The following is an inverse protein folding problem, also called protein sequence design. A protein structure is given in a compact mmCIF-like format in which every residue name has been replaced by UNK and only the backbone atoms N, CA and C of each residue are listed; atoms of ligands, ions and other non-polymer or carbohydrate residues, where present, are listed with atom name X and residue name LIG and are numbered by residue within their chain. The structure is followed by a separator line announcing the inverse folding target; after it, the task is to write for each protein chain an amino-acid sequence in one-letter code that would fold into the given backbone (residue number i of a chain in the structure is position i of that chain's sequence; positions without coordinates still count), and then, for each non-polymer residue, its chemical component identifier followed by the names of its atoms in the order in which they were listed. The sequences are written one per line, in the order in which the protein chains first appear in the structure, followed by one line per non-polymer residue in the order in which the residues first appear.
data_IF_805548888605
#
_entry.id   IF_805548888605
#
_cell.length_a   1.000
_cell.length_b   1.000
_cell.length_c   1.000
_cell.angle_alpha   90.00
_cell.angle_beta   90.00
_cell.angle_gamma   90.00
#
_symmetry.space_group_name_H-M   'P 1'
#
loop_
_entity.id
_entity.type
_entity.pdbx_description
1 polymer ?
#
# COMPACT_ATOMS: atom_id res chain seq x y z
N UNK A 1 1.97 1.92 15.08
CA UNK A 1 2.28 2.24 17.00
C UNK A 1 0.54 1.80 16.95
N UNK A 2 -0.50 2.60 16.41
CA UNK A 2 -1.81 2.76 17.16
C UNK A 2 -2.44 1.62 16.68
N UNK A 3 -2.02 0.52 15.93
CA UNK A 3 -2.88 -0.35 15.75
C UNK A 3 -2.35 -1.36 16.53
N UNK A 4 -1.17 -1.39 17.23
CA UNK A 4 -0.33 -2.57 17.95
C UNK A 4 -1.73 -2.33 19.57
N UNK A 5 -1.19 -1.05 19.50
CA UNK A 5 -1.95 -0.23 20.84
C UNK A 5 -3.22 -1.45 21.17
N UNK A 6 -3.58 -0.87 19.79
CA UNK A 6 -5.55 -1.19 20.37
C UNK A 6 -5.30 -2.71 20.30
N UNK A 7 -4.38 -3.87 19.81
CA UNK A 7 -4.13 -5.10 19.13
C UNK A 7 -4.38 -5.32 20.80
N UNK A 8 -3.14 -4.81 21.94
CA UNK A 8 -2.48 -5.03 22.75
C UNK A 8 -3.61 -4.71 24.00
N UNK A 9 -4.76 -4.46 23.95
CA UNK A 9 -5.83 -3.60 24.50
C UNK A 9 -6.51 -4.52 24.51
N UNK A 10 -6.92 -4.99 23.12
CA UNK A 10 -7.89 -6.25 23.07
C UNK A 10 -7.77 -7.68 22.20
N UNK A 11 -6.46 -7.71 23.60
CA UNK A 11 -5.58 -9.09 22.64
C UNK A 11 -6.48 -10.64 23.53
N UNK A 12 -7.53 -10.64 24.24
CA UNK A 12 -8.42 -11.21 24.62
C UNK A 12 -9.66 -11.48 23.69
N UNK A 13 -10.06 -10.49 22.90
CA UNK A 13 -10.89 -10.67 21.91
C UNK A 13 -10.98 -9.70 20.61
N UNK A 14 -9.95 -9.94 19.67
CA UNK A 14 -9.19 -9.54 18.73
C UNK A 14 -10.76 -9.26 17.54
N UNK A 15 -11.25 -9.87 17.74
CA UNK A 15 -12.60 -9.91 16.92
C UNK A 15 -13.03 -8.18 16.81
N UNK A 16 -12.99 -7.56 17.99
CA UNK A 16 -13.30 -6.06 17.68
C UNK A 16 -12.72 -5.25 16.59
N UNK A 17 -11.47 -6.10 16.26
CA UNK A 17 -10.77 -5.24 15.53
C UNK A 17 -11.10 -5.21 14.05
N UNK A 18 -11.53 -6.47 13.42
CA UNK A 18 -11.39 -7.32 12.39
C UNK A 18 -11.76 -6.45 10.98
N UNK A 19 -12.63 -5.21 11.32
CA UNK A 19 -12.66 -4.31 10.23
C UNK A 19 -11.61 -3.34 10.03
N UNK A 20 -10.68 -3.14 10.69
CA UNK A 20 -9.58 -2.16 11.52
C UNK A 20 -8.45 -2.69 10.68
N UNK A 21 -7.92 -4.32 11.43
CA UNK A 21 -7.28 -5.12 10.17
C UNK A 21 -7.19 -5.55 9.08
N UNK A 22 -8.69 -5.51 8.25
CA UNK A 22 -9.19 -5.75 6.90
C UNK A 22 -8.89 -4.57 6.40
N UNK A 23 -9.24 -3.32 6.53
CA UNK A 23 -8.51 -2.64 6.06
C UNK A 23 -7.23 -2.24 6.06
N UNK A 24 -6.60 -2.54 6.86
CA UNK A 24 -4.82 -2.54 7.01
C UNK A 24 -4.36 -3.36 6.09
N UNK A 25 -4.79 -4.88 6.44
CA UNK A 25 -4.32 -5.82 5.33
C UNK A 25 -4.64 -5.65 4.01
N UNK A 26 -5.74 -5.43 3.56
CA UNK A 26 -5.76 -4.69 1.90
C UNK A 26 -4.88 -3.59 1.74
N UNK A 27 -4.38 -2.53 2.53
CA UNK A 27 -3.29 -1.32 2.54
C UNK A 27 -2.26 -2.22 2.38
N UNK A 28 -1.64 -3.02 2.86
CA UNK A 28 -0.81 -3.63 2.87
C UNK A 28 -0.49 -4.46 1.50
N UNK A 29 -1.42 -5.53 1.49
CA UNK A 29 -1.32 -6.11 0.06
C UNK A 29 -1.04 -4.92 -1.15
N UNK A 30 -1.99 -3.80 -1.21
CA UNK A 30 -1.82 -2.71 -2.17
C UNK A 30 -0.57 -2.32 -2.00
N UNK A 31 0.42 -2.69 -1.37
CA UNK A 31 1.52 -1.95 -0.92
C UNK A 31 3.05 -2.83 -1.16
N UNK A 32 2.81 -4.10 -1.27
CA UNK A 32 3.23 -5.40 -1.65
C UNK A 32 4.00 -5.31 -0.09
N UNK A 33 3.43 -5.74 0.73
CA UNK A 33 4.45 -6.08 2.11
C UNK A 33 4.11 -7.16 2.27
N UNK A 34 5.62 -7.78 2.54
CA UNK A 34 5.93 -9.30 2.68
C UNK A 34 6.19 -9.24 3.89
N UNK A 35 6.05 -11.21 4.51
CA UNK A 35 5.97 -11.35 5.95
C UNK A 35 7.49 -11.28 6.76
N UNK A 36 8.89 -11.34 5.93
CA UNK A 36 9.66 -10.55 6.18
C UNK A 36 9.86 -9.01 6.72
N UNK A 37 9.07 -8.44 6.22
CA UNK A 37 9.26 -6.79 6.81
C UNK A 37 8.69 -6.65 7.88
N UNK A 38 7.44 -7.62 8.03
CA UNK A 38 7.12 -7.99 10.17
C UNK A 38 8.38 -7.63 10.62
N UNK A 39 9.24 -8.47 11.01
CA UNK A 39 10.69 -8.92 11.77
C UNK A 39 11.15 -7.48 11.86
N UNK A 40 11.45 -6.99 10.85
CA UNK A 40 12.06 -5.48 10.71
C UNK A 40 11.53 -4.29 11.72
N UNK A 41 10.34 -4.35 11.24
CA UNK A 41 8.92 -3.22 11.57
C UNK A 41 8.86 -3.96 13.43
N UNK A 42 8.89 -5.00 14.10
CA UNK A 42 8.53 -5.59 15.45
C UNK A 42 9.93 -5.40 16.20
N UNK A 43 11.05 -5.43 15.54
CA UNK A 43 12.39 -4.91 16.08
C UNK A 43 12.60 -3.20 16.48
N UNK A 44 12.19 -2.19 15.63
CA UNK A 44 12.45 -1.41 15.63
C UNK A 44 11.21 -0.62 16.89
N UNK A 45 9.91 -1.52 16.51
CA UNK A 45 9.08 -1.19 17.50
C UNK A 45 9.24 -1.08 18.90
N UNK A 46 10.18 -2.57 19.39
CA UNK A 46 10.76 -2.98 21.18
C UNK A 46 11.60 -1.94 21.21
N UNK A 47 12.35 -1.33 20.42
CA UNK A 47 13.60 -0.56 20.60
C UNK A 47 12.97 0.95 21.17
N UNK A 48 11.97 1.12 19.96
CA UNK A 48 11.46 2.44 20.37
C UNK A 48 10.05 2.58 21.78
N UNK A 49 9.99 1.39 21.42
CA UNK A 49 9.43 0.89 23.34
C UNK A 49 10.41 1.10 24.79
N UNK A 50 11.31 0.55 24.57
CA UNK A 50 12.83 0.48 25.33
C UNK A 50 12.74 1.79 25.69
N UNK A 51 13.01 2.65 24.49
CA UNK A 51 13.48 3.84 24.82
C UNK A 51 12.53 5.01 25.35
N UNK A 52 11.11 4.87 25.03
CA UNK A 52 10.33 6.10 24.95
C UNK A 52 9.75 5.31 27.35
N UNK A 53 10.02 4.07 27.37
CA UNK A 53 9.58 3.90 28.86
C UNK A 53 10.82 4.09 29.70
N UNK A 54 12.04 3.78 29.05
CA UNK A 54 13.07 4.04 29.55
C UNK A 54 13.40 2.47 30.35
N UNK A 55 13.17 1.32 29.59
CA UNK A 55 13.45 -0.27 29.96
C UNK A 55 14.10 -1.13 29.38
N UNK A 56 14.96 -1.48 29.88
CA UNK A 56 15.94 -2.70 29.38
C UNK A 56 15.19 -3.47 27.97
N UNK A 57 15.91 -3.40 27.07
CA UNK A 57 15.34 -4.40 26.28
C UNK A 57 14.98 -5.95 26.49
N UNK A 58 15.61 -6.67 27.77
CA UNK A 58 15.49 -7.78 28.23
C UNK A 58 14.59 -8.08 29.42
N UNK A 59 13.99 -7.04 29.45
CA UNK A 59 12.55 -7.06 30.53
C UNK A 59 11.60 -7.41 30.40
N UNK A 60 10.93 -8.06 31.16
CA UNK A 60 9.47 -8.75 30.90
C UNK A 60 8.08 -7.92 30.17
N UNK A 61 8.31 -6.22 30.33
CA UNK A 61 7.98 -6.36 29.42
C UNK A 61 8.08 -5.75 28.37
N UNK A 62 9.08 -5.71 27.60
CA UNK A 62 9.31 -5.69 26.66
C UNK A 62 9.13 -7.89 25.48
N UNK A 63 9.44 -8.20 26.92
CA UNK A 63 8.91 -9.59 26.38
C UNK A 63 7.70 -10.19 25.91
N UNK A 64 6.85 -9.24 27.29
CA UNK A 64 5.48 -9.32 26.90
C UNK A 64 4.97 -8.28 25.52
N UNK A 65 5.61 -7.70 25.31
CA UNK A 65 4.99 -6.63 24.07
C UNK A 65 5.94 -7.42 22.32
N UNK A 66 6.78 -8.43 23.19
CA UNK A 66 7.08 -9.03 21.98
C UNK A 66 6.14 -10.11 21.34
N UNK A 67 5.92 -10.86 22.40
CA UNK A 67 4.60 -11.64 22.42
C UNK A 67 3.21 -11.14 21.83
N UNK A 68 2.69 -10.23 22.01
CA UNK A 68 1.45 -9.72 21.81
C UNK A 68 2.06 -8.18 20.10
N UNK A 69 2.87 -8.57 19.84
CA UNK A 69 3.22 -8.08 18.22
C UNK A 69 3.57 -9.50 17.45
N UNK A 70 4.27 -10.43 18.36
CA UNK A 70 3.53 -11.49 16.94
C UNK A 70 2.97 -12.48 16.80
N UNK A 71 1.74 -12.52 18.08
CA UNK A 71 0.34 -12.59 17.70
C UNK A 71 -0.20 -11.78 16.72
N UNK A 72 -0.02 -10.55 16.88
CA UNK A 72 -0.58 -9.49 15.58
C UNK A 72 -0.31 -9.82 13.86
N UNK A 73 1.31 -9.95 14.22
CA UNK A 73 1.84 -10.00 12.75
C UNK A 73 1.69 -11.19 11.64
N UNK A 74 1.45 -12.53 12.87
CA UNK A 74 0.66 -13.87 11.95
C UNK A 74 -0.37 -13.91 11.91
N UNK A 75 -1.55 -13.05 12.04
CA UNK A 75 -3.07 -12.84 11.91
C UNK A 75 -2.48 -12.05 10.62
N UNK A 76 -1.87 -11.09 10.70
CA UNK A 76 -1.82 -10.11 9.56
C UNK A 76 -1.30 -10.62 8.12
N UNK A 77 -0.10 -11.55 8.76
CA UNK A 77 0.20 -12.19 7.15
C UNK A 77 -0.63 -12.65 7.09
N UNK A 78 -1.63 -14.26 7.62
CA UNK A 78 -2.11 -15.14 7.16
C UNK A 78 -3.26 -14.35 7.08
N UNK A 79 -4.12 -13.30 7.09
CA UNK A 79 -4.89 -12.37 6.11
C UNK A 79 -4.39 -11.88 5.09
N UNK A 80 -3.10 -11.54 4.79
CA UNK A 80 -2.77 -11.00 3.81
C UNK A 80 -2.67 -12.31 2.92
N UNK A 81 -1.66 -12.75 3.11
CA UNK A 81 -1.77 -14.46 2.14
C UNK A 81 -2.96 -14.57 2.03
N UNK A 82 -4.01 -14.70 2.41
CA UNK A 82 -5.84 -14.82 1.66
C UNK A 82 -5.68 -14.07 0.36
N UNK A 83 -5.51 -12.56 0.64
CA UNK A 83 -5.41 -11.42 -0.18
C UNK A 83 -4.93 -12.02 -1.48
N UNK A 84 -3.25 -12.11 -1.04
CA UNK A 84 -2.24 -12.65 -2.41
C UNK A 84 -3.10 -13.60 -2.98
N UNK A 85 -3.33 -14.13 -2.63
CA UNK A 85 -3.87 -15.62 -3.16
C UNK A 85 -4.97 -15.73 -4.23
N UNK A 86 -6.40 -14.84 -3.64
CA UNK A 86 -7.51 -14.32 -3.83
C UNK A 86 -6.93 -13.61 -5.39
N UNK A 87 -6.05 -12.08 -5.07
CA UNK A 87 -5.72 -11.76 -6.16
C UNK A 87 -4.91 -12.48 -7.70
N UNK A 88 -4.39 -13.20 -7.44
CA UNK A 88 -3.35 -13.98 -8.18
C UNK A 88 -4.27 -15.15 -9.13
N UNK A 89 -5.43 -15.53 -8.08
CA UNK A 89 -6.52 -16.49 -8.76
C UNK A 89 -7.28 -15.95 -9.53
N UNK A 90 -7.70 -14.53 -9.43
CA UNK A 90 -8.48 -13.55 -10.38
C UNK A 90 -8.74 -13.56 -11.98
N UNK A 91 -9.24 -14.37 -12.76
CA UNK A 91 -8.75 -13.36 -14.60
C UNK A 91 -7.81 -12.26 -14.22
N UNK A 92 -6.87 -11.73 -14.87
CA UNK A 92 -6.40 -10.31 -14.58
C UNK A 92 -5.53 -10.12 -13.52
N UNK A 93 -5.75 -10.93 -12.55
CA UNK A 93 -5.25 -10.27 -11.03
C UNK A 93 -3.84 -10.42 -11.20
N UNK A 94 -2.81 -9.77 -10.21
CA UNK A 94 -1.64 -9.98 -10.06
C UNK A 94 -1.42 -9.60 -8.38
N UNK A 95 0.28 -10.16 -7.98
CA UNK A 95 0.46 -9.43 -6.79
C UNK A 95 1.69 -8.88 -6.83
N UNK A 96 2.15 -8.35 -6.35
CA UNK A 96 3.09 -6.92 -6.13
C UNK A 96 2.86 -5.80 -7.16
N UNK A 97 4.15 -5.36 -7.45
CA UNK A 97 3.72 -4.15 -8.86
C UNK A 97 4.05 -4.57 -10.20
N UNK A 98 3.09 -4.26 -11.33
CA UNK A 98 3.25 -4.59 -12.40
C UNK A 98 3.10 -3.16 -13.20
N UNK A 99 3.69 -3.13 -14.35
CA UNK A 99 4.39 -1.88 -15.26
C UNK A 99 2.87 -1.75 -15.85
N UNK A 100 2.68 -0.46 -15.89
CA UNK A 100 1.95 0.43 -16.87
C UNK A 100 2.24 1.08 -17.79
N UNK A 101 2.27 1.81 -19.20
CA UNK A 101 2.41 2.28 -19.73
C UNK A 101 0.95 3.45 -19.89
N UNK A 102 1.89 4.42 -19.33
CA UNK A 102 0.88 6.51 -19.76
C UNK A 102 0.64 6.22 -21.12
N UNK A 103 -0.79 5.99 -21.34
CA UNK A 103 -1.04 5.80 -22.69
C UNK A 103 -1.71 7.80 -23.22
N UNK A 104 -1.95 8.85 -22.07
CA UNK A 104 -2.84 9.43 -22.12
C UNK A 104 -2.49 10.41 -20.91
N UNK A 105 -2.57 11.41 -21.06
CA UNK A 105 -2.73 12.65 -19.64
C UNK A 105 -3.37 13.78 -20.06
N UNK A 106 -4.27 13.88 -18.75
CA UNK A 106 -5.68 14.83 -19.37
C UNK A 106 -5.34 15.91 -18.10
N UNK A 107 -5.30 17.24 -18.65
CA UNK A 107 -5.30 18.36 -17.52
C UNK A 107 -6.27 18.68 -17.00
N UNK A 108 -7.00 19.24 -16.51
CA UNK A 108 -7.75 20.11 -15.81
C UNK A 108 -7.60 21.08 -14.66
N UNK A 109 -7.03 22.76 -14.62
CA UNK A 109 -6.52 23.24 -13.41
C UNK A 109 -5.22 22.57 -12.88
N UNK A 110 -5.60 22.34 -11.53
CA UNK A 110 -4.79 21.02 -11.26
C UNK A 110 -4.87 19.88 -10.77
N UNK A 111 -5.78 19.53 -11.33
CA UNK A 111 -5.74 18.02 -11.39
C UNK A 111 -5.37 17.49 -13.01
N UNK A 112 -4.43 16.29 -12.82
CA UNK A 112 -4.54 15.52 -13.89
C UNK A 112 -5.43 13.86 -14.18
N UNK A 113 -5.74 13.80 -15.38
CA UNK A 113 -6.20 12.47 -15.60
C UNK A 113 -5.13 11.27 -16.17
N UNK A 114 -4.55 10.57 -15.51
CA UNK A 114 -3.99 9.38 -16.28
C UNK A 114 -4.73 8.22 -16.62
N UNK A 115 -4.75 7.87 -17.88
CA UNK A 115 -4.73 6.60 -18.40
C UNK A 115 -3.55 5.90 -18.54
N UNK A 116 -3.97 4.87 -18.48
CA UNK A 116 -2.61 3.45 -18.71
C UNK A 116 -3.01 2.33 -18.40
N UNK A 117 -2.12 1.37 -19.59
CA UNK A 117 -2.28 0.47 -20.39
C UNK A 117 -1.49 -0.60 -19.69
N UNK A 118 -1.56 -2.04 -19.54
CA UNK A 118 -0.37 -2.85 -19.09
C UNK A 118 0.23 -2.63 -20.02
N UNK A 119 1.60 -2.91 -19.47
CA UNK A 119 3.06 -2.74 -20.53
C UNK A 119 2.97 -4.39 -21.65
N UNK A 120 2.79 -5.25 -20.30
CA UNK A 120 2.94 -6.59 -21.11
C UNK A 120 1.93 -6.99 -21.84
N UNK A 121 0.94 -5.90 -22.20
CA UNK A 121 -0.25 -6.30 -22.73
C UNK A 121 -1.48 -7.50 -22.56
N UNK A 122 -0.80 -8.25 -21.55
CA UNK A 122 -1.89 -9.30 -20.83
C UNK A 122 -3.15 -8.44 -19.91
N UNK A 123 -4.28 -9.60 -19.72
CA UNK A 123 -5.46 -8.59 -18.85
C UNK A 123 -5.00 -8.50 -17.60
N UNK A 124 -6.37 -7.44 -17.55
CA UNK A 124 -5.95 -6.60 -15.85
C UNK A 124 -7.32 -6.96 -15.11
N UNK A 125 -7.45 -6.75 -13.80
CA UNK A 125 -8.18 -6.89 -13.23
C UNK A 125 -9.46 -6.15 -13.68
N UNK A 126 -10.62 -6.38 -14.04
CA UNK A 126 -11.62 -5.05 -13.52
C UNK A 126 -12.14 -4.80 -12.60
N UNK A 127 -12.12 -3.37 -12.18
CA UNK A 127 -12.59 -2.79 -11.27
C UNK A 127 -13.54 -1.93 -11.58
N UNK A 128 -14.38 -1.39 -10.40
CA UNK A 128 -15.20 -0.21 -10.35
C UNK A 128 -14.32 1.02 -10.12
N UNK A 129 -15.09 1.85 -10.39
CA UNK A 129 -14.83 3.58 -10.04
C UNK A 129 -14.66 3.37 -8.53
N UNK A 130 -13.81 4.70 -8.18
CA UNK A 130 -13.87 4.91 -6.70
C UNK A 130 -12.81 3.04 -6.20
N UNK A 131 -12.35 2.86 -6.78
CA UNK A 131 -11.61 1.37 -6.15
C UNK A 131 -10.24 1.52 -5.89
N UNK A 132 -9.99 2.03 -4.84
CA UNK A 132 -8.61 1.98 -4.29
C UNK A 132 -7.60 1.19 -5.11
N UNK A 133 -6.06 1.79 -6.05
CA UNK A 133 -4.86 1.22 -6.80
C UNK A 133 -3.42 1.92 -5.77
N UNK A 134 -2.76 1.45 -5.65
CA UNK A 134 -1.43 2.23 -5.70
C UNK A 134 -0.92 2.08 -6.96
N UNK A 135 -0.03 3.57 -7.00
CA UNK A 135 0.87 3.86 -8.09
C UNK A 135 2.45 4.25 -7.15
N UNK A 136 2.83 3.43 -7.83
CA UNK A 136 4.99 3.58 -7.38
C UNK A 136 5.70 4.44 -8.40
N UNK A 137 6.39 5.10 -8.13
CA UNK A 137 7.12 6.81 -8.67
C UNK A 137 8.37 6.59 -8.38
N UNK A 138 9.16 6.44 -8.91
CA UNK A 138 10.88 6.97 -8.60
C UNK A 138 11.08 8.48 -8.13
N UNK A 139 11.43 8.63 -7.28
CA UNK A 139 11.44 10.09 -6.54
C UNK A 139 13.00 10.37 -7.29
N UNK A 140 12.82 11.66 -7.74
CA UNK A 140 13.88 12.30 -8.72
C UNK A 140 15.27 12.90 -7.62
N UNK A 141 16.62 12.22 -8.30
CA UNK A 141 17.78 12.22 -7.86
C UNK A 141 17.90 11.61 -6.36
N UNK A 142 17.22 10.55 -6.15
CA UNK A 142 17.03 9.72 -5.06
C UNK A 142 16.86 8.15 -5.55
N UNK A 143 17.54 7.31 -4.83
CA UNK A 143 16.95 6.08 -5.25
C UNK A 143 15.87 5.63 -3.97
N UNK A 144 15.54 6.10 -3.92
CA UNK A 144 14.06 5.87 -3.46
C UNK A 144 12.79 5.74 -4.35
N UNK A 145 11.52 4.74 -4.11
CA UNK A 145 10.42 4.60 -4.56
C UNK A 145 9.44 4.90 -3.98
N UNK A 146 8.74 5.85 -3.85
CA UNK A 146 7.69 6.42 -3.35
C UNK A 146 6.22 5.54 -3.86
N UNK A 147 5.43 4.95 -3.18
CA UNK A 147 4.37 4.77 -3.33
C UNK A 147 2.64 5.66 -2.70
N UNK A 148 2.09 5.77 -3.55
CA UNK A 148 0.62 6.50 -3.51
C UNK A 148 0.04 5.76 -3.40
N UNK A 149 -1.64 6.26 -2.62
CA UNK A 149 -2.90 5.68 -3.26
C UNK A 149 -3.64 6.49 -4.11
N UNK A 150 -4.32 5.93 -4.93
CA UNK A 150 -5.22 6.97 -6.12
C UNK A 150 -6.19 6.38 -5.46
N UNK A 151 -7.96 6.39 -6.31
CA UNK A 151 -9.02 5.68 -6.62
C UNK A 151 -9.18 6.19 -8.50
N UNK A 152 -9.84 4.57 -8.73
CA UNK A 152 -9.80 4.57 -10.32
C UNK A 152 -10.64 5.54 -10.43
N UNK A 153 -10.96 6.13 -11.46
CA UNK A 153 -12.05 7.17 -11.94
C UNK A 153 -12.56 6.01 -13.14
N UNK A 154 -11.96 5.06 -14.03
CA UNK A 154 -12.68 4.18 -14.83
C UNK A 154 -11.49 3.29 -14.72
N UNK A 155 -12.57 1.71 -15.44
CA UNK A 155 -11.46 0.92 -16.08
C UNK A 155 -11.99 0.36 -16.47
N UNK A 156 -11.38 -0.50 -17.69
CA UNK A 156 -11.61 -1.36 -19.19
C UNK A 156 -10.79 -2.30 -19.03
N UNK A 157 -11.45 -3.43 -20.22
CA UNK A 157 -10.55 -4.61 -20.46
C UNK A 157 -9.37 -4.37 -20.02
N UNK A 158 -8.77 -3.48 -20.74
CA UNK A 158 -6.79 -3.22 -20.75
C UNK A 158 -5.99 -2.21 -20.24
N UNK A 159 -7.21 -1.10 -19.47
CA UNK A 159 -6.98 0.65 -18.96
C UNK A 159 -7.31 0.88 -17.93
N UNK A 160 -6.55 1.34 -16.81
CA UNK A 160 -7.05 2.18 -15.77
C UNK A 160 -7.08 3.59 -16.24
N UNK A 161 -7.69 4.71 -15.54
CA UNK A 161 -7.91 5.75 -15.18
C UNK A 161 -7.64 6.63 -14.19
N UNK A 162 -7.04 7.12 -13.42
CA UNK A 162 -7.03 7.41 -12.53
C UNK A 162 -6.60 9.17 -12.27
N UNK A 163 -7.37 9.78 -10.84
CA UNK A 163 -7.01 11.15 -10.96
C UNK A 163 -6.36 11.60 -9.90
N UNK A 164 -4.99 12.54 -10.03
CA UNK A 164 -3.64 12.85 -9.67
C UNK A 164 -4.85 14.74 -9.34
N UNK A 165 -4.94 15.14 -7.92
CA UNK A 165 -5.19 16.37 -7.81
C UNK A 165 -3.78 17.18 -7.38
N UNK A 166 -3.39 17.90 -7.64
CA UNK A 166 -2.01 18.75 -6.91
C UNK A 166 -2.23 19.70 -5.98
N UNK A 167 -1.39 19.96 -4.87
CA UNK A 167 -1.62 21.01 -3.80
C UNK A 167 -0.64 21.94 -4.16
N UNK A 168 -0.83 23.36 -3.71
CA UNK A 168 0.30 24.44 -4.36
C UNK A 168 1.47 24.01 -4.15
N UNK A 169 1.14 23.68 -2.57
CA UNK A 169 2.63 23.24 -2.30
C UNK A 169 2.98 22.15 -1.71
N UNK A 170 3.35 21.06 -2.81
CA UNK A 170 3.64 19.96 -2.43
C UNK A 170 4.91 19.50 -2.35
N UNK A 171 5.35 18.15 -1.18
CA UNK A 171 6.38 17.63 -0.67
C UNK A 171 7.37 17.81 -1.79
N UNK A 172 8.33 18.07 -2.13
CA UNK A 172 9.57 16.59 -2.85
C UNK A 172 8.72 15.54 -3.11
N UNK A 173 8.61 14.58 -1.67
CA UNK A 173 7.74 13.26 -2.36
C UNK A 173 6.63 12.57 -2.77
N UNK A 174 5.61 13.57 -3.01
CA UNK A 174 4.41 13.64 -3.36
C UNK A 174 4.59 12.98 -4.52
N UNK A 175 3.96 11.88 -4.53
CA UNK A 175 3.73 11.27 -5.83
C UNK A 175 3.26 11.94 -6.59
N UNK A 176 1.74 12.64 -6.56
CA UNK A 176 1.14 13.26 -6.99
C UNK A 176 1.60 14.69 -7.74
N UNK A 177 2.85 15.05 -7.15
CA UNK A 177 3.46 16.36 -7.64
C UNK A 177 4.57 15.64 -8.81
N UNK A 178 5.11 14.38 -8.34
CA UNK A 178 6.46 13.66 -9.29
C UNK A 178 5.55 13.34 -10.56
N UNK A 179 4.30 12.94 -10.56
CA UNK A 179 3.45 12.77 -11.36
C UNK A 179 3.33 13.95 -12.63
N UNK A 180 2.76 14.78 -11.91
CA UNK A 180 2.53 15.67 -12.80
C UNK A 180 3.69 16.58 -13.23
N UNK A 181 4.81 16.31 -13.01
CA UNK A 181 6.05 17.40 -13.05
C UNK A 181 7.00 16.18 -14.08
N UNK A 182 7.33 15.07 -13.91
CA UNK A 182 8.48 14.45 -13.99
C UNK A 182 7.88 13.14 -15.09
N UNK A 183 6.59 12.87 -15.38
CA UNK A 183 6.23 11.82 -15.97
C UNK A 183 5.03 12.22 -17.50
N UNK A 184 5.49 12.04 -18.84
CA UNK A 184 4.78 12.15 -19.86
C UNK A 184 3.70 10.77 -20.47
N UNK A 185 2.93 11.09 -21.53
CA UNK A 185 2.45 10.32 -22.07
C UNK A 185 3.61 8.94 -23.04
N UNK A 186 4.04 8.13 -22.55
CA UNK A 186 4.96 6.85 -22.59
C UNK A 186 5.74 6.18 -21.89
N UNK A 187 5.54 6.83 -20.74
CA UNK A 187 6.59 6.65 -19.81
C UNK A 187 5.50 5.19 -18.82
N UNK A 188 6.43 4.86 -17.91
CA UNK A 188 6.26 3.49 -17.39
C UNK A 188 5.84 3.87 -15.78
N UNK A 189 4.70 3.38 -15.01
CA UNK A 189 4.64 3.58 -13.62
C UNK A 189 4.49 2.04 -13.13
N UNK A 190 4.66 1.46 -12.53
CA UNK A 190 4.36 0.44 -11.58
C UNK A 190 2.53 0.64 -10.46
N UNK A 191 1.79 -0.18 -10.63
CA UNK A 191 0.52 -0.43 -10.18
C UNK A 191 0.58 -1.29 -9.61
N UNK A 192 0.32 -1.48 -8.54
CA UNK A 192 -0.75 -2.65 -7.30
C UNK A 192 -1.80 -3.09 -8.34
N UNK A 193 -2.28 -4.55 -7.68
CA UNK A 193 -4.00 -4.56 -8.19
C UNK A 193 -4.83 -3.73 -7.23
N UNK A 194 -5.87 -2.87 -8.29
CA UNK A 194 -6.99 -2.51 -7.82
C UNK A 194 -7.69 -3.48 -6.65
N UNK A 195 -8.00 -3.05 -5.10
CA UNK A 195 -8.60 -3.82 -4.17
C UNK A 195 -9.71 -2.53 -3.59
N UNK A 196 -10.63 -3.97 -2.82
CA UNK A 196 -11.92 -2.90 -2.13
C UNK A 196 -11.47 -3.96 -0.81
N UNK A 197 -11.99 -2.90 0.05
CA UNK A 197 -11.96 -3.50 1.67
C UNK A 197 -13.69 -3.92 1.88
#
# INVERSE_FOLDING_TARGET
AAAVLAYAEHIENPSVLAKALEHITTKHVSLDIQPEQYAIVGENLLHSISEVLDVAMDSDLIAAWQAAYMQLADLMISMEKNKYQTLASQHGGWTGWRAFKISAIERSGSAYLFSVTAQDGQAILSAQANTPISVRVSVPEQELLQPQQFKLSASTENSYQFLVECVAEPSPYSVAAILAQHYDVGDVLELSAPMTV
#
